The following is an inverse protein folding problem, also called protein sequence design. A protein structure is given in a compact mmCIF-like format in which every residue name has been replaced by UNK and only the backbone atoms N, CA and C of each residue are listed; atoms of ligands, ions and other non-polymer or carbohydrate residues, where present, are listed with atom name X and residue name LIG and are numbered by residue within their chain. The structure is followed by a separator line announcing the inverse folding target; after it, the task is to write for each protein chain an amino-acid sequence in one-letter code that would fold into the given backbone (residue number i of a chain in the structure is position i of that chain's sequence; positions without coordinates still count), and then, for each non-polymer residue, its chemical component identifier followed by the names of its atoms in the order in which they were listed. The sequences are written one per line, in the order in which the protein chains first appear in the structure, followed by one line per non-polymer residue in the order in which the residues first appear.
data_IF_851438952111
#
_entry.id   IF_851438952111
#
_cell.length_a   1.000
_cell.length_b   1.000
_cell.length_c   1.000
_cell.angle_alpha   90.00
_cell.angle_beta   90.00
_cell.angle_gamma   90.00
#
_symmetry.space_group_name_H-M   'P 1'
#
loop_
_entity.id
_entity.type
_entity.pdbx_description
1 polymer ?
#
# COMPACT_ATOMS: atom_id res chain seq x y z
N UNK A 1 -21.43 40.99 43.79
CA UNK A 1 -21.47 40.58 43.01
C UNK A 1 -20.54 40.32 41.81
N UNK A 2 -20.47 39.64 41.82
CA UNK A 2 -19.18 38.97 40.31
C UNK A 2 -19.51 38.90 39.23
N UNK A 3 -18.46 39.14 38.72
CA UNK A 3 -18.89 39.63 37.28
C UNK A 3 -17.57 38.43 36.63
N UNK A 4 -18.89 37.63 35.60
CA UNK A 4 -17.89 36.78 35.13
C UNK A 4 -17.73 37.34 33.48
N UNK A 5 -17.07 37.46 32.76
CA UNK A 5 -16.47 37.68 31.26
C UNK A 5 -16.13 36.31 30.69
N UNK A 6 -17.07 36.06 29.70
CA UNK A 6 -16.56 34.97 28.51
C UNK A 6 -15.76 35.71 27.71
N UNK A 7 -14.44 34.78 26.97
CA UNK A 7 -13.29 35.19 26.18
C UNK A 7 -13.57 34.13 25.18
N UNK A 8 -14.06 34.77 24.26
CA UNK A 8 -14.24 33.40 23.19
C UNK A 8 -12.63 33.67 22.45
N UNK A 9 -12.12 32.41 22.20
CA UNK A 9 -10.86 32.01 21.41
C UNK A 9 -11.28 31.94 19.76
N UNK A 10 -11.04 32.60 19.09
CA UNK A 10 -11.26 32.08 17.78
C UNK A 10 -9.97 31.45 17.15
N UNK A 11 -9.94 29.75 17.33
CA UNK A 11 -8.94 29.27 16.36
C UNK A 11 -8.95 29.45 14.82
N UNK A 12 -7.85 30.10 14.60
CA UNK A 12 -7.47 30.13 13.36
C UNK A 12 -6.71 28.39 12.78
N UNK A 13 -7.73 27.89 12.19
CA UNK A 13 -6.65 26.54 11.71
C UNK A 13 -6.87 26.62 10.40
N UNK A 14 -5.00 26.98 10.00
CA UNK A 14 -4.51 26.35 8.82
C UNK A 14 -5.12 25.35 7.87
N UNK A 15 -6.07 26.02 6.65
CA UNK A 15 -6.31 25.34 5.78
C UNK A 15 -5.23 25.02 4.55
N UNK A 16 -4.92 23.88 4.22
CA UNK A 16 -4.25 23.60 2.94
C UNK A 16 -4.86 23.63 1.69
N UNK A 17 -4.69 24.86 0.74
CA UNK A 17 -5.10 25.25 -0.63
C UNK A 17 -4.14 23.92 -1.67
N UNK A 18 -3.28 23.44 -1.38
CA UNK A 18 -2.81 22.65 -2.57
C UNK A 18 -1.23 22.30 -2.15
N UNK A 19 -0.86 21.39 -2.16
CA UNK A 19 0.17 20.76 -2.35
C UNK A 19 0.84 20.33 -3.45
N UNK A 20 2.55 20.30 -3.34
CA UNK A 20 2.87 19.95 -4.75
C UNK A 20 3.79 18.53 -4.10
N UNK A 21 3.77 17.62 -5.55
CA UNK A 21 4.31 16.48 -5.09
C UNK A 21 5.85 16.43 -5.17
N UNK A 22 6.98 16.12 -4.26
CA UNK A 22 8.65 16.93 -4.91
C UNK A 22 9.30 15.72 -5.66
N UNK A 23 8.44 14.57 -6.50
CA UNK A 23 8.67 14.24 -7.23
C UNK A 23 8.54 14.86 -8.89
N UNK A 24 8.01 14.47 -9.11
CA UNK A 24 7.06 15.19 -10.31
C UNK A 24 6.82 16.30 -10.43
N UNK A 25 6.87 17.28 -9.60
CA UNK A 25 6.66 18.83 -9.52
C UNK A 25 4.97 19.22 -9.76
N UNK A 26 4.41 18.16 -9.72
CA UNK A 26 2.53 18.48 -10.71
C UNK A 26 1.94 19.13 -8.99
N UNK A 27 1.18 20.48 -8.95
CA UNK A 27 0.40 20.91 -8.19
C UNK A 27 -1.30 19.64 -7.85
N UNK A 28 -1.20 20.17 -6.75
CA UNK A 28 -2.71 19.01 -6.33
C UNK A 28 -3.19 20.04 -5.47
N UNK A 29 -4.74 20.71 -6.32
CA UNK A 29 -5.02 22.00 -5.33
C UNK A 29 -6.31 20.80 -4.84
N UNK A 30 -7.07 21.54 -3.76
CA UNK A 30 -7.92 21.50 -2.54
C UNK A 30 -8.35 19.82 -3.23
N UNK A 31 -9.19 19.95 -3.94
CA UNK A 31 -10.51 18.77 -4.32
C UNK A 31 -9.13 17.21 -4.57
N UNK A 32 -7.92 17.40 -5.22
CA UNK A 32 -6.98 16.27 -5.29
C UNK A 32 -5.80 16.15 -4.43
N UNK A 33 -6.35 16.76 -3.38
CA UNK A 33 -4.63 16.88 -2.08
C UNK A 33 -4.61 15.68 -1.54
N UNK A 34 -6.14 14.60 -0.84
CA UNK A 34 -6.19 13.30 -0.80
C UNK A 34 -5.57 12.22 -1.39
N UNK A 35 -5.09 12.52 -2.90
CA UNK A 35 -4.36 11.81 -3.76
C UNK A 35 -2.77 11.67 -3.61
N UNK A 36 -2.50 12.81 -2.77
CA UNK A 36 -0.89 13.37 -1.98
C UNK A 36 -0.56 12.74 -0.67
N UNK A 37 0.50 11.70 -0.24
CA UNK A 37 0.77 11.33 0.76
C UNK A 37 1.84 12.14 1.61
N UNK A 38 2.32 12.80 2.86
CA UNK A 38 3.34 13.08 2.81
C UNK A 38 4.43 11.73 3.91
N UNK A 39 5.36 12.24 3.55
CA UNK A 39 5.94 11.13 3.59
C UNK A 39 7.10 11.71 4.80
N UNK A 40 7.67 11.12 5.77
CA UNK A 40 8.39 11.48 6.50
C UNK A 40 9.98 10.30 7.07
N UNK A 41 11.04 10.93 6.15
CA UNK A 41 12.52 10.10 6.28
C UNK A 41 13.42 10.56 7.67
N UNK A 42 13.16 9.77 8.38
CA UNK A 42 14.10 10.61 9.71
C UNK A 42 15.53 9.51 9.82
N UNK A 43 16.77 10.12 9.51
CA UNK A 43 18.13 9.77 9.68
C UNK A 43 17.86 9.26 11.20
N UNK A 44 18.55 8.15 11.90
CA UNK A 44 18.61 8.06 13.12
C UNK A 44 19.89 7.57 13.74
N UNK A 45 21.07 7.14 12.54
CA UNK A 45 22.14 6.65 12.80
C UNK A 45 23.12 7.34 12.67
N UNK A 46 24.09 7.44 13.95
CA UNK A 46 25.20 8.17 13.74
C UNK A 46 26.05 7.72 12.69
N UNK A 47 26.69 8.73 12.18
CA UNK A 47 28.28 8.76 11.58
C UNK A 47 27.69 8.28 9.74
N UNK A 48 26.33 8.61 9.75
CA UNK A 48 25.69 9.11 8.18
C UNK A 48 26.19 10.43 7.75
N UNK A 49 25.95 10.60 6.59
CA UNK A 49 25.94 12.17 6.05
C UNK A 49 24.80 13.18 6.64
N UNK A 50 24.17 12.40 7.00
CA UNK A 50 22.49 13.16 7.38
C UNK A 50 22.05 12.71 8.42
N UNK A 51 22.95 12.57 9.32
CA UNK A 51 22.56 12.18 11.01
C UNK A 51 22.18 13.36 11.70
N UNK A 52 20.64 12.84 11.97
CA UNK A 52 19.97 13.70 13.04
C UNK A 52 19.23 14.57 12.09
N UNK A 53 18.95 14.22 10.70
CA UNK A 53 18.07 14.80 9.53
C UNK A 53 16.32 14.29 10.20
N UNK A 54 15.34 14.87 9.48
CA UNK A 54 14.36 14.49 9.38
C UNK A 54 14.07 15.61 8.13
N UNK A 55 13.61 14.20 6.73
CA UNK A 55 12.68 14.99 5.59
C UNK A 55 11.93 14.54 5.65
N UNK A 56 10.68 15.95 5.38
CA UNK A 56 9.67 15.67 4.67
C UNK A 56 9.49 15.92 3.50
N UNK A 57 8.24 15.39 2.58
CA UNK A 57 8.21 15.39 1.67
C UNK A 57 6.84 14.87 0.74
N UNK A 58 6.37 15.72 0.11
CA UNK A 58 4.78 15.35 -0.72
C UNK A 58 5.31 14.27 -1.76
N UNK A 59 4.38 13.59 -1.87
CA UNK A 59 4.38 12.05 -3.06
C UNK A 59 2.33 12.19 -3.58
N UNK A 60 3.02 12.14 -4.44
CA UNK A 60 1.02 11.72 -5.91
C UNK A 60 1.24 10.43 -5.68
N UNK A 61 0.25 9.39 -5.29
CA UNK A 61 0.05 7.82 -5.15
C UNK A 61 0.91 7.15 -6.63
N UNK A 62 0.86 7.95 -7.70
CA UNK A 62 2.01 7.35 -8.71
C UNK A 62 3.22 7.37 -8.17
N UNK A 63 3.70 8.58 -8.02
CA UNK A 63 5.22 9.13 -7.77
C UNK A 63 5.99 7.96 -6.28
N UNK A 64 4.73 7.47 -5.63
CA UNK A 64 4.77 6.94 -4.18
C UNK A 64 5.15 5.63 -5.13
N UNK A 65 4.04 4.94 -5.72
CA UNK A 65 4.48 3.56 -6.14
C UNK A 65 5.52 3.35 -6.85
N UNK A 66 6.24 4.19 -7.45
CA UNK A 66 7.28 3.65 -8.56
C UNK A 66 8.22 3.59 -7.88
N UNK A 67 8.26 4.57 -6.24
CA UNK A 67 9.59 4.94 -5.28
C UNK A 67 9.36 3.08 -4.49
N UNK A 68 8.36 2.52 -4.66
CA UNK A 68 8.35 1.55 -3.94
C UNK A 68 8.29 0.31 -4.81
N UNK A 69 8.11 0.41 -5.98
CA UNK A 69 8.74 -0.49 -7.07
C UNK A 69 9.93 -0.72 -7.16
N UNK A 70 10.80 0.47 -6.46
CA UNK A 70 12.34 0.18 -6.49
C UNK A 70 12.98 -0.65 -5.44
N UNK A 71 12.58 -0.65 -4.64
CA UNK A 71 12.39 -1.67 -3.42
C UNK A 71 12.68 -3.52 -3.85
N UNK A 72 13.77 -3.90 -3.25
CA UNK A 72 14.28 -4.92 -3.38
C UNK A 72 13.65 -5.63 -2.36
N UNK A 73 12.94 -5.43 -0.95
CA UNK A 73 12.02 -5.90 -0.24
C UNK A 73 10.66 -5.73 -0.01
N UNK A 74 9.93 -6.84 0.35
CA UNK A 74 8.96 -6.14 0.53
C UNK A 74 8.69 -5.59 1.72
N UNK A 75 7.79 -3.79 1.80
CA UNK A 75 7.60 -3.22 2.80
C UNK A 75 6.61 -3.57 3.53
N UNK A 76 6.77 -3.88 5.16
CA UNK A 76 5.89 -4.05 6.01
C UNK A 76 4.43 -3.44 5.55
N UNK A 77 3.14 -3.52 6.40
CA UNK A 77 1.78 -3.19 5.79
C UNK A 77 1.52 -3.81 4.67
N UNK A 78 2.44 -3.99 3.42
CA UNK A 78 2.01 -4.03 1.89
C UNK A 78 0.77 -4.98 1.74
N UNK A 79 -0.23 -4.52 1.57
CA UNK A 79 -1.14 -5.40 1.04
C UNK A 79 -2.13 -6.26 2.33
N UNK A 80 -1.05 -6.04 3.62
CA UNK A 80 -1.40 -7.34 4.11
C UNK A 80 -2.89 -6.63 4.97
N UNK A 81 -4.21 -5.86 4.71
CA UNK A 81 -5.12 -5.61 5.02
C UNK A 81 -6.38 -6.07 4.46
N UNK A 82 -5.76 -6.85 3.07
CA UNK A 82 -6.65 -7.87 2.13
C UNK A 82 -6.81 -9.32 2.65
N UNK A 83 -8.16 -9.71 2.97
CA UNK A 83 -8.51 -10.86 3.51
C UNK A 83 -7.62 -12.15 2.65
N UNK A 84 -7.11 -11.76 1.01
CA UNK A 84 -6.20 -12.66 0.90
C UNK A 84 -5.29 -13.21 1.43
N UNK A 85 -4.39 -12.04 2.21
CA UNK A 85 -3.40 -11.92 2.80
C UNK A 85 -2.78 -13.12 3.31
N UNK A 86 -3.84 -13.30 4.51
CA UNK A 86 -3.50 -14.91 5.08
C UNK A 86 -3.46 -16.09 4.37
N UNK A 87 -3.33 -16.19 2.68
CA UNK A 87 -3.42 -17.19 1.94
C UNK A 87 -1.48 -17.07 1.07
N UNK A 88 -1.24 -16.23 1.60
CA UNK A 88 0.17 -15.70 0.44
C UNK A 88 1.14 -16.70 1.29
N UNK A 89 1.44 -17.97 0.29
CA UNK A 89 3.07 -18.51 1.06
C UNK A 89 4.05 -17.69 0.87
N UNK A 90 4.33 -16.62 -0.77
CA UNK A 90 6.12 -15.83 -0.36
C UNK A 90 5.29 -14.87 -0.72
N UNK A 91 5.13 -14.03 0.20
CA UNK A 91 5.33 -12.24 0.05
C UNK A 91 5.76 -11.48 -0.59
N UNK A 92 7.08 -11.93 -0.91
CA UNK A 92 8.03 -11.46 -1.51
C UNK A 92 8.03 -11.87 -2.91
N UNK A 93 7.66 -12.99 -3.35
CA UNK A 93 7.63 -13.07 -4.76
C UNK A 93 6.32 -12.51 -5.30
N UNK A 94 4.99 -12.46 -4.77
CA UNK A 94 3.98 -11.65 -4.49
C UNK A 94 4.16 -10.36 -5.07
N UNK A 95 5.17 -9.58 -4.34
CA UNK A 95 5.82 -8.73 -4.14
C UNK A 95 6.58 -8.07 -5.52
N UNK A 96 7.37 -9.05 -6.25
CA UNK A 96 8.23 -8.89 -6.94
C UNK A 96 7.66 -8.61 -8.50
N UNK A 97 6.18 -9.80 -8.35
CA UNK A 97 5.44 -9.96 -9.61
C UNK A 97 4.72 -8.41 -9.96
N UNK A 98 3.88 -8.34 -8.60
CA UNK A 98 3.06 -6.82 -8.62
C UNK A 98 3.93 -5.85 -8.67
N UNK A 99 5.56 -5.53 -8.52
CA UNK A 99 6.42 -4.49 -8.79
C UNK A 99 6.60 -4.47 -11.16
N UNK A 100 6.14 -5.76 -11.65
CA UNK A 100 5.97 -5.94 -12.95
C UNK A 100 5.14 -5.87 -13.49
N UNK A 101 3.43 -6.29 -13.34
CA UNK A 101 2.56 -6.25 -13.76
C UNK A 101 1.23 -5.62 -13.28
N UNK A 102 2.29 -5.07 -12.26
CA UNK A 102 0.78 -3.98 -11.17
C UNK A 102 -0.53 -5.02 -10.92
N UNK A 103 -0.68 -6.47 -11.14
CA UNK A 103 -1.96 -7.00 -10.82
C UNK A 103 -1.29 -7.73 -9.43
N UNK A 104 -2.07 -8.00 -8.44
CA UNK A 104 -2.05 -8.66 -6.96
C UNK A 104 -2.51 -10.23 -7.25
N UNK A 105 -1.60 -10.99 -7.44
CA UNK A 105 -1.63 -12.42 -7.05
C UNK A 105 -1.36 -13.11 -6.11
N UNK A 106 -2.08 -13.03 -5.27
CA UNK A 106 -1.90 -13.85 -3.32
C UNK A 106 -1.55 -15.40 -3.70
N UNK A 107 -2.13 -16.17 -4.93
CA UNK A 107 -1.84 -17.26 -4.81
C UNK A 107 -1.00 -17.70 -6.10
N UNK A 108 0.27 -17.24 -6.26
CA UNK A 108 1.08 -16.81 -7.38
C UNK A 108 2.23 -18.05 -6.16
N UNK A 109 2.68 -19.11 -6.79
CA UNK A 109 3.78 -20.17 -5.91
C UNK A 109 3.07 -21.27 -5.77
N UNK A 110 1.55 -21.35 -5.53
CA UNK A 110 0.61 -22.52 -4.93
C UNK A 110 1.45 -23.39 -6.06
N UNK A 111 1.46 -24.40 -5.75
CA UNK A 111 1.32 -25.69 -6.47
C UNK A 111 -0.27 -26.25 -6.89
N UNK A 112 -0.44 -27.23 -7.73
CA UNK A 112 -1.81 -27.62 -8.58
C UNK A 112 -2.88 -28.20 -7.44
N UNK A 113 -1.79 -29.40 -6.70
CA UNK A 113 -2.50 -29.63 -5.70
C UNK A 113 -2.73 -28.90 -4.48
N UNK A 114 -2.14 -27.61 -4.10
CA UNK A 114 -2.22 -26.70 -3.08
C UNK A 114 -3.52 -26.28 -3.28
N UNK A 115 -3.55 -25.71 -4.56
CA UNK A 115 -4.44 -24.99 -4.94
C UNK A 115 -6.15 -25.89 -4.48
N UNK A 116 -5.93 -26.75 -5.08
CA UNK A 116 -6.99 -27.73 -4.54
C UNK A 116 -7.65 -28.24 -3.42
N UNK A 117 -6.52 -28.25 -2.73
CA UNK A 117 -6.72 -27.93 -1.14
C UNK A 117 -6.96 -26.62 -0.67
N UNK A 118 -7.05 -25.69 -1.15
CA UNK A 118 -7.99 -24.38 -0.71
C UNK A 118 -9.20 -24.48 -0.86
N UNK A 119 -10.05 -25.91 -1.63
CA UNK A 119 -11.07 -26.16 -1.40
C UNK A 119 -11.87 -25.96 -0.13
N UNK A 120 -12.54 -25.40 0.38
CA UNK A 120 -13.31 -25.44 1.79
C UNK A 120 -14.90 -25.41 1.41
N UNK A 121 -15.67 -25.22 0.67
CA UNK A 121 -16.92 -25.37 0.16
C UNK A 121 -17.45 -23.63 1.14
N UNK A 122 -16.96 -22.30 1.68
CA UNK A 122 -17.40 -21.44 2.10
C UNK A 122 -16.60 -20.16 1.66
N UNK A 123 -15.78 -19.78 2.03
CA UNK A 123 -15.02 -19.26 1.22
C UNK A 123 -13.95 -19.80 -0.19
N UNK A 124 -13.80 -20.30 0.10
CA UNK A 124 -13.21 -21.07 -1.60
C UNK A 124 -14.10 -21.96 -1.99
N UNK A 125 -14.91 -21.49 -2.53
CA UNK A 125 -15.78 -22.08 -3.86
C UNK A 125 -14.83 -23.02 -4.89
N UNK A 126 -15.77 -23.93 -5.34
CA UNK A 126 -15.51 -24.89 -6.75
C UNK A 126 -14.99 -24.20 -7.46
N UNK A 127 -16.19 -22.99 -8.39
CA UNK A 127 -15.39 -22.39 -8.97
C UNK A 127 -14.51 -21.21 -9.33
N UNK A 128 -14.16 -20.51 -7.84
CA UNK A 128 -13.09 -19.70 -7.68
C UNK A 128 -11.79 -21.23 -7.74
N UNK A 129 -11.97 -21.40 -7.18
CA UNK A 129 -10.85 -22.39 -7.47
C UNK A 129 -10.51 -22.86 -8.85
N UNK A 130 -11.62 -23.23 -9.82
CA UNK A 130 -11.35 -23.60 -10.94
C UNK A 130 -10.96 -22.24 -11.95
N UNK A 131 -11.22 -20.90 -11.64
CA UNK A 131 -10.71 -20.16 -12.03
C UNK A 131 -9.26 -20.33 -11.63
N UNK A 132 -8.58 -20.25 -10.79
CA UNK A 132 -7.25 -20.38 -10.08
C UNK A 132 -6.45 -21.64 -10.84
N UNK A 133 -6.90 -22.67 -10.88
CA UNK A 133 -6.57 -23.76 -11.73
C UNK A 133 -6.66 -22.68 -13.25
N UNK A 134 -7.25 -22.40 -14.08
CA UNK A 134 -7.51 -21.89 -15.25
C UNK A 134 -6.82 -20.94 -15.73
N UNK A 135 -6.27 -20.35 -14.86
CA UNK A 135 -5.08 -19.14 -14.61
C UNK A 135 -3.74 -19.88 -14.37
N UNK A 136 -3.31 -20.45 -13.58
CA UNK A 136 -2.10 -20.96 -13.19
C UNK A 136 -1.97 -22.52 -13.70
N UNK A 137 -2.66 -22.95 -13.60
CA UNK A 137 -2.58 -24.65 -14.32
C UNK A 137 -3.57 -24.76 -15.80
N UNK A 138 -3.68 -24.18 -16.79
CA UNK A 138 -4.84 -24.18 -17.95
C UNK A 138 -4.74 -25.96 -17.99
N UNK A 139 -3.73 -26.53 -18.46
CA UNK A 139 -3.99 -27.70 -19.05
C UNK A 139 -4.46 -28.80 -18.00
N UNK A 140 -4.49 -28.69 -16.34
CA UNK A 140 -4.91 -29.37 -15.19
C UNK A 140 -6.62 -30.08 -15.39
N UNK A 141 -6.85 -31.01 -14.87
CA UNK A 141 -8.16 -31.11 -14.85
C UNK A 141 -9.13 -29.78 -13.45
N UNK A 142 -10.64 -29.53 -13.78
CA UNK A 142 -11.25 -28.66 -12.86
C UNK A 142 -11.88 -29.76 -11.69
N UNK A 143 -11.88 -29.41 -10.73
CA UNK A 143 -12.74 -29.36 -9.75
C UNK A 143 -14.21 -29.80 -9.87
#
# INVERSE_FOLDING_TARGET
MKFYSTETEILEVPYLDSCVCNKCGDTYTKNKIKDVTSVNAKFVDYGTMYENQIWNFDMCANCLVEIIKTFKYIPTGFMEDYTEASYIKDKQKVFDNWKVTGEWEPYLGYEYEELIGLFDGWYHTAEFINELIEKYYPDKERL
#
